data_IF_755437507024
#
_entry.id   IF_755437507024
#
_cell.length_a   1.000
_cell.length_b   1.000
_cell.length_c   1.000
_cell.angle_alpha   90.00
_cell.angle_beta   90.00
_cell.angle_gamma   90.00
#
_symmetry.space_group_name_H-M   'P 1'
#
loop_
_entity.id
_entity.type
_entity.pdbx_description
1 polymer ?
#
# COMPACT_ATOMS: atom_id res chain seq x y z
N UNK A 1 18.97 -29.42 0.56
CA UNK A 1 18.27 -28.14 -0.67
C UNK A 1 17.63 -27.45 -0.17
N UNK A 2 16.18 -27.33 0.56
CA UNK A 2 15.29 -26.80 1.11
C UNK A 2 16.05 -25.19 1.82
N UNK A 3 16.77 -25.54 2.54
CA UNK A 3 17.71 -24.17 3.44
C UNK A 3 17.83 -23.26 2.49
N UNK A 4 18.87 -24.14 0.94
CA UNK A 4 19.45 -23.35 0.21
C UNK A 4 18.39 -22.31 -0.05
N UNK A 5 17.30 -22.63 -0.86
CA UNK A 5 16.33 -21.83 -1.22
C UNK A 5 15.57 -20.91 -0.49
N UNK A 6 15.50 -21.53 0.72
CA UNK A 6 14.71 -20.60 2.20
C UNK A 6 15.90 -19.25 2.38
N UNK A 7 16.73 -19.51 2.35
CA UNK A 7 18.08 -18.25 2.38
C UNK A 7 18.07 -17.39 1.01
N UNK A 8 18.01 -18.07 0.04
CA UNK A 8 17.81 -17.34 -1.33
C UNK A 8 16.36 -16.12 -1.73
N UNK A 9 15.47 -16.84 -0.74
CA UNK A 9 14.07 -16.14 -1.08
C UNK A 9 13.90 -14.81 0.18
N UNK A 10 15.13 -15.78 1.28
CA UNK A 10 14.47 -14.18 2.33
C UNK A 10 15.87 -12.98 1.65
N UNK A 11 17.03 -13.08 0.84
CA UNK A 11 17.93 -12.81 0.76
C UNK A 11 17.21 -11.43 -0.64
N UNK A 12 15.96 -12.40 -1.69
CA UNK A 12 15.03 -11.99 -2.42
C UNK A 12 14.03 -10.36 -1.85
N UNK A 13 13.65 -10.79 -0.63
CA UNK A 13 12.86 -10.05 0.26
C UNK A 13 13.52 -8.70 0.61
N UNK A 14 14.75 -9.50 0.95
CA UNK A 14 15.73 -8.06 1.10
C UNK A 14 16.03 -7.10 0.42
N UNK A 15 16.60 -7.15 -1.00
CA UNK A 15 16.58 -6.63 -1.94
C UNK A 15 15.46 -5.79 -2.20
N UNK A 16 14.35 -6.89 -2.46
CA UNK A 16 13.25 -6.06 -2.90
C UNK A 16 12.68 -4.98 -1.74
N UNK A 17 12.99 -4.93 -0.81
CA UNK A 17 12.64 -4.40 0.64
C UNK A 17 13.68 -2.80 0.43
N UNK A 18 14.92 -3.44 0.18
CA UNK A 18 16.02 -1.65 0.04
C UNK A 18 15.27 -1.18 -1.22
N UNK A 19 15.07 -2.20 -2.65
CA UNK A 19 14.96 -1.10 -3.46
C UNK A 19 13.50 -0.42 -3.50
N UNK A 20 12.71 -0.80 -2.41
CA UNK A 20 11.54 0.18 -2.05
C UNK A 20 11.68 1.26 -1.42
N UNK A 21 12.59 1.18 -0.65
CA UNK A 21 12.87 2.30 0.64
C UNK A 21 13.50 3.28 -0.08
N UNK A 22 14.68 2.96 -1.55
CA UNK A 22 14.71 3.98 -2.23
C UNK A 22 14.11 4.72 -3.13
N UNK A 23 13.03 3.91 -3.47
CA UNK A 23 12.07 4.27 -4.23
C UNK A 23 10.77 5.30 -3.50
N UNK A 24 10.69 4.67 -2.39
CA UNK A 24 9.60 5.71 -1.41
C UNK A 24 10.13 7.11 -1.13
N UNK A 25 12.04 6.91 -0.82
CA UNK A 25 12.45 8.35 -0.85
C UNK A 25 12.54 9.40 -1.89
N UNK A 26 12.29 8.40 -3.26
CA UNK A 26 12.02 9.46 -4.61
C UNK A 26 10.75 9.92 -4.70
N UNK A 27 9.87 9.32 -4.07
CA UNK A 27 8.35 9.84 -4.26
C UNK A 27 8.28 10.69 -3.32
N UNK A 28 8.57 10.36 -2.07
CA UNK A 28 9.02 11.60 -0.81
C UNK A 28 9.56 13.34 -1.74
N UNK A 29 9.86 12.92 -2.17
CA UNK A 29 10.33 14.14 -2.83
C UNK A 29 9.70 14.79 -4.06
N UNK A 30 9.63 13.51 -5.26
CA UNK A 30 9.03 14.23 -6.00
C UNK A 30 7.47 14.68 -5.64
N UNK A 31 6.49 13.85 -4.48
CA UNK A 31 5.42 14.87 -4.02
C UNK A 31 5.56 16.16 -3.33
N UNK A 32 6.93 16.73 -2.79
CA UNK A 32 7.02 17.63 -1.52
C UNK A 32 6.95 18.93 -3.14
N UNK A 33 8.10 18.43 -4.67
CA UNK A 33 8.28 19.65 -5.43
C UNK A 33 6.94 19.38 -6.03
N UNK A 34 5.86 18.62 -6.98
CA UNK A 34 4.93 18.56 -6.91
C UNK A 34 3.93 19.82 -6.69
N UNK A 35 3.78 19.72 -4.76
CA UNK A 35 3.07 20.80 -3.84
C UNK A 35 3.53 21.83 -4.20
N UNK A 36 4.83 22.06 -4.01
CA UNK A 36 5.38 23.53 -3.77
C UNK A 36 4.86 24.25 -5.53
N UNK A 37 5.03 23.59 -6.64
CA UNK A 37 4.87 24.04 -7.87
C UNK A 37 3.15 24.13 -8.30
N UNK A 38 2.51 23.52 -7.40
CA UNK A 38 1.13 22.91 -7.56
C UNK A 38 0.96 22.72 -9.09
N UNK A 39 2.13 21.69 -8.89
CA UNK A 39 1.78 20.41 -10.53
C UNK A 39 1.11 19.51 -9.80
N UNK A 40 0.57 18.89 -11.11
CA UNK A 40 -0.04 17.34 -10.91
C UNK A 40 0.66 16.50 -10.20
N UNK A 41 -0.15 15.18 -9.76
CA UNK A 41 0.29 14.04 -9.19
C UNK A 41 1.88 13.76 -9.53
N UNK A 42 2.82 13.05 -9.21
CA UNK A 42 4.15 12.56 -9.79
C UNK A 42 3.92 11.29 -10.01
N UNK A 43 2.95 10.98 -11.28
CA UNK A 43 2.33 9.41 -11.57
C UNK A 43 3.63 8.57 -11.82
N UNK A 44 4.73 8.99 -12.06
CA UNK A 44 5.42 8.13 -12.49
C UNK A 44 6.24 7.33 -11.33
N UNK A 45 6.39 8.65 -9.71
CA UNK A 45 7.30 8.01 -8.92
C UNK A 45 6.44 7.09 -7.91
N UNK A 46 4.76 7.65 -8.20
CA UNK A 46 3.84 6.71 -7.67
C UNK A 46 3.51 5.27 -8.03
N UNK A 47 4.05 5.11 -9.18
CA UNK A 47 3.96 3.78 -10.56
C UNK A 47 5.12 3.04 -9.50
N UNK A 48 6.33 4.04 -9.50
CA UNK A 48 7.75 3.03 -9.20
C UNK A 48 7.16 2.26 -7.96
N UNK A 49 6.92 3.40 -6.47
CA UNK A 49 6.59 3.21 -5.18
C UNK A 49 5.40 1.86 -5.42
N UNK A 50 4.58 1.88 -6.02
CA UNK A 50 3.89 0.89 -6.03
C UNK A 50 4.44 -0.29 -6.59
N UNK A 51 4.87 -0.51 -7.51
CA UNK A 51 5.90 -1.55 -8.27
C UNK A 51 6.73 -2.15 -7.50
N UNK A 52 7.58 -1.64 -6.52
CA UNK A 52 8.36 -1.69 -5.58
C UNK A 52 7.62 -2.71 -4.44
N UNK A 53 6.47 -2.13 -3.88
CA UNK A 53 6.19 -2.58 -2.62
C UNK A 53 5.41 -3.91 -3.28
N UNK A 54 4.55 -3.96 -4.29
CA UNK A 54 4.31 -5.15 -5.08
C UNK A 54 5.29 -6.56 -5.09
N UNK A 55 6.60 -6.01 -5.16
CA UNK A 55 7.43 -6.66 -5.82
C UNK A 55 7.98 -7.28 -4.40
N UNK A 56 8.05 -6.32 -3.42
CA UNK A 56 8.38 -7.07 -2.07
C UNK A 56 7.10 -8.35 -1.67
N UNK A 57 6.20 -7.53 -1.75
CA UNK A 57 4.97 -8.73 -1.09
C UNK A 57 4.85 -9.97 -2.13
N UNK A 58 5.26 -10.34 -3.56
CA UNK A 58 5.32 -10.99 -3.74
C UNK A 58 6.46 -11.74 -3.89
N UNK A 59 7.71 -11.32 -2.86
CA UNK A 59 8.80 -11.88 -2.73
C UNK A 59 8.28 -12.84 -1.51
N UNK A 60 7.47 -12.20 -0.24
CA UNK A 60 6.87 -12.96 0.53
C UNK A 60 6.35 -13.90 -0.09
N UNK A 61 5.52 -13.86 -0.64
CA UNK A 61 4.72 -15.36 -1.33
C UNK A 61 5.32 -15.92 -1.64
N UNK A 62 6.28 -15.66 -2.73
CA UNK A 62 7.32 -16.73 -3.26
C UNK A 62 8.59 -17.35 -1.81
N UNK A 63 8.54 -16.61 -0.50
CA UNK A 63 9.32 -17.33 0.11
C UNK A 63 7.87 -18.33 0.53
N UNK A 64 6.93 -18.38 1.08
CA UNK A 64 5.90 -19.06 1.23
C UNK A 64 6.17 -20.66 0.64
N UNK A 65 5.68 -20.26 -0.67
CA UNK A 65 5.42 -20.98 -1.16
C UNK A 65 6.64 -21.98 -1.53
N UNK A 66 7.64 -21.73 -0.97
CA UNK A 66 9.58 -22.86 -1.22
C UNK A 66 9.31 -23.29 0.45
N UNK A 67 8.97 -22.94 1.13
CA UNK A 67 8.67 -23.89 2.72
C UNK A 67 7.83 -24.54 2.73
N UNK A 68 8.23 -25.53 3.31
CA UNK A 68 6.93 -27.14 3.52
C UNK A 68 5.74 -26.95 4.46
N UNK A 69 5.00 -27.06 4.47
CA UNK A 69 3.42 -27.30 4.96
C UNK A 69 3.66 -26.54 6.52
N UNK A 70 4.00 -27.56 6.91
CA UNK A 70 5.45 -26.90 8.49
C UNK A 70 5.80 -26.17 8.82
N UNK A 71 6.06 -24.98 7.73
CA UNK A 71 6.54 -23.38 8.21
C UNK A 71 8.55 -23.97 8.08
N UNK A 72 8.36 -22.68 7.82
CA UNK A 72 10.34 -22.61 7.77
C UNK A 72 11.16 -23.13 8.89
N UNK A 73 12.20 -23.96 8.50
CA UNK A 73 13.10 -23.51 9.48
C UNK A 73 13.79 -22.79 9.96
N UNK A 74 13.46 -22.47 11.49
CA UNK A 74 13.68 -21.17 12.17
C UNK A 74 14.71 -21.94 13.23
N UNK A 75 15.39 -22.98 13.29
CA UNK A 75 16.04 -22.95 14.46
C UNK A 75 17.46 -22.36 14.38
N UNK A 76 18.22 -22.07 15.14
CA UNK A 76 19.21 -20.89 15.51
C UNK A 76 19.66 -19.79 14.04
N UNK A 77 18.08 -19.46 13.96
CA UNK A 77 18.02 -17.96 13.10
C UNK A 77 17.70 -17.08 14.10
N UNK A 78 18.30 -15.75 14.27
CA UNK A 78 18.21 -14.71 14.48
C UNK A 78 16.83 -13.83 13.98
N UNK A 79 16.17 -13.56 14.56
CA UNK A 79 14.71 -12.77 14.07
C UNK A 79 13.91 -14.21 13.58
N UNK A 80 13.81 -15.39 14.47
CA UNK A 80 12.57 -16.54 14.01
C UNK A 80 11.12 -16.15 14.01
N UNK A 81 10.55 -15.00 14.89
CA UNK A 81 9.47 -14.46 14.69
C UNK A 81 9.17 -13.58 13.54
N UNK A 82 10.11 -13.30 13.08
CA UNK A 82 9.90 -12.37 11.53
C UNK A 82 9.84 -13.35 10.40
N UNK A 83 10.66 -14.19 10.80
CA UNK A 83 10.64 -15.58 9.51
C UNK A 83 9.49 -15.89 9.28
N UNK A 84 8.78 -16.55 10.17
CA UNK A 84 7.51 -17.11 11.08
C UNK A 84 6.22 -16.34 10.53
N UNK A 85 6.48 -14.83 10.82
CA UNK A 85 5.11 -13.98 10.53
C UNK A 85 5.89 -13.91 9.01
N UNK A 86 6.29 -13.90 8.04
CA UNK A 86 6.89 -13.48 6.69
C UNK A 86 5.94 -14.39 6.04
N UNK A 87 5.96 -15.92 6.86
CA UNK A 87 5.54 -17.06 6.33
C UNK A 87 3.85 -17.28 6.25
N UNK A 88 3.52 -16.93 7.40
CA UNK A 88 1.88 -16.36 7.81
C UNK A 88 1.25 -15.77 7.09
N UNK A 89 2.22 -14.76 6.46
CA UNK A 89 1.69 -13.69 5.82
C UNK A 89 1.62 -14.21 4.20
N UNK A 90 2.58 -15.02 3.76
CA UNK A 90 2.74 -14.98 2.48
C UNK A 90 1.79 -16.49 1.83
N UNK A 91 1.50 -17.23 2.73
CA UNK A 91 0.89 -18.60 2.61
C UNK A 91 -1.00 -17.78 2.70
N UNK A 92 -1.00 -16.77 3.20
CA UNK A 92 -2.76 -16.61 3.07
C UNK A 92 -3.21 -17.14 1.69
N UNK A 93 -4.38 -17.40 1.91
CA UNK A 93 -4.93 -17.92 1.29
C UNK A 93 -5.57 -17.11 -0.28
N UNK A 94 -5.71 -17.08 -1.15
CA UNK A 94 -5.85 -16.32 -2.73
C UNK A 94 -4.90 -14.66 -2.59
N UNK A 95 -3.71 -14.86 -1.80
CA UNK A 95 -3.38 -13.99 -1.86
C UNK A 95 -2.47 -13.67 -3.22
N UNK A 96 -1.97 -14.09 -4.23
CA UNK A 96 -1.43 -14.00 -5.57
C UNK A 96 -2.70 -13.32 -6.31
N UNK A 97 -4.00 -13.92 -6.28
CA UNK A 97 -4.76 -13.42 -6.99
C UNK A 97 -4.84 -12.22 -6.47
N UNK A 98 -4.91 -11.74 -5.36
CA UNK A 98 -5.23 -10.29 -4.32
C UNK A 98 -4.17 -9.26 -4.73
N UNK A 99 -2.63 -9.96 -5.05
CA UNK A 99 -1.82 -8.78 -5.32
C UNK A 99 -2.24 -8.70 -7.10
N UNK A 100 -2.65 -9.37 -7.73
CA UNK A 100 -2.82 -9.14 -9.46
C UNK A 100 -4.05 -8.15 -9.31
N UNK A 101 -5.42 -8.52 -8.58
CA UNK A 101 -5.79 -7.62 -8.81
C UNK A 101 -6.15 -6.50 -8.50
N UNK A 102 -4.97 -6.38 -7.06
CA UNK A 102 -4.35 -4.67 -7.00
C UNK A 102 -4.03 -4.28 -7.97
N UNK A 103 -2.78 -4.86 -8.21
CA UNK A 103 -2.19 -4.17 -9.68
C UNK A 103 -2.83 -3.83 -10.47
N UNK A 104 -4.21 -4.37 -11.03
CA UNK A 104 -5.08 -3.71 -12.24
C UNK A 104 -5.59 -2.67 -11.72
N UNK A 105 -6.31 -2.76 -10.12
CA UNK A 105 -6.92 -1.89 -9.79
C UNK A 105 -5.94 -0.51 -9.87
N UNK A 106 -4.64 -0.66 -8.98
CA UNK A 106 -3.81 0.52 -9.27
C UNK A 106 -3.66 1.20 -10.35
N UNK A 107 -3.01 0.23 -11.63
CA UNK A 107 -2.94 0.68 -12.70
C UNK A 107 -4.11 1.77 -13.57
N UNK A 108 -5.28 1.51 -13.61
CA UNK A 108 -6.15 1.66 -13.73
C UNK A 108 -6.47 3.35 -12.77
N UNK A 109 -6.22 3.16 -11.64
CA UNK A 109 -6.26 4.70 -11.12
C UNK A 109 -5.35 5.74 -11.67
N UNK A 110 -3.72 4.82 -11.99
CA UNK A 110 -2.71 5.78 -11.83
C UNK A 110 -3.44 6.66 -13.76
N UNK A 111 -4.10 5.80 -14.59
CA UNK A 111 -4.16 6.34 -16.05
C UNK A 111 -5.14 7.38 -15.64
N UNK A 112 -6.68 7.11 -14.46
CA UNK A 112 -7.45 8.44 -13.98
C UNK A 112 -6.44 9.52 -13.50
N UNK A 113 -5.19 9.59 -12.74
CA UNK A 113 -4.33 10.37 -11.96
C UNK A 113 -3.67 11.18 -13.08
N UNK A 114 -3.45 10.44 -14.34
CA UNK A 114 -2.13 11.01 -15.14
C UNK A 114 -3.38 12.04 -15.87
N UNK A 115 -4.61 11.91 -16.48
CA UNK A 115 -5.72 12.62 -17.06
C UNK A 115 -6.25 13.37 -15.81
N UNK A 116 -6.00 13.64 -14.87
CA UNK A 116 -6.70 14.71 -13.77
C UNK A 116 -5.79 15.21 -13.44
N UNK A 117 -6.93 16.95 -14.06
CA UNK A 117 -6.26 18.37 -13.43
C UNK A 117 -7.08 19.02 -12.49
N UNK A 118 -5.96 19.85 -12.01
CA UNK A 118 -6.59 20.72 -10.15
C UNK A 118 -7.43 21.94 -11.16
N UNK A 119 -7.42 22.37 -12.28
CA UNK A 119 -8.10 23.19 -12.83
C UNK A 119 -9.61 22.95 -13.24
N UNK A 120 -9.68 21.88 -12.89
CA UNK A 120 -11.16 21.31 -14.06
C UNK A 120 -12.15 20.10 -13.96
N UNK A 121 -11.02 19.54 -12.48
CA UNK A 121 -11.78 18.09 -12.43
C UNK A 121 -11.92 17.96 -10.92
N UNK A 122 -12.78 17.31 -10.11
CA UNK A 122 -12.88 16.53 -8.48
C UNK A 122 -12.21 15.31 -8.65
N UNK A 123 -10.78 15.16 -7.71
CA UNK A 123 -10.08 14.23 -7.43
C UNK A 123 -10.57 12.92 -7.92
N UNK A 124 -9.81 12.02 -8.59
CA UNK A 124 -10.17 10.73 -8.77
C UNK A 124 -10.26 9.59 -6.86
N UNK A 125 -11.22 8.84 -7.01
CA UNK A 125 -11.83 8.39 -5.69
C UNK A 125 -10.69 7.70 -5.08
N UNK A 126 -10.35 7.30 -3.50
CA UNK A 126 -8.92 7.01 -3.37
C UNK A 126 -9.56 5.19 -3.11
N UNK A 127 -8.85 4.70 -2.95
CA UNK A 127 -8.93 2.74 -3.01
C UNK A 127 -10.27 2.47 -1.98
N UNK A 128 -11.24 1.83 -2.27
CA UNK A 128 -11.97 1.39 -1.53
C UNK A 128 -12.15 0.32 -0.52
N UNK A 129 -11.04 0.18 -0.19
CA UNK A 129 -10.56 -1.26 1.09
C UNK A 129 -9.07 0.12 2.30
N UNK A 130 -9.35 1.23 1.53
CA UNK A 130 -7.99 2.31 2.55
C UNK A 130 -9.35 3.36 2.77
N UNK A 131 -10.50 2.93 2.98
CA UNK A 131 -11.47 4.29 3.91
C UNK A 131 -11.31 4.38 5.08
N UNK A 132 -10.43 5.20 5.31
CA UNK A 132 -11.14 5.73 6.80
C UNK A 132 -12.58 6.76 6.93
N UNK A 133 -12.94 5.80 8.00
CA UNK A 133 -14.62 6.61 7.84
C UNK A 133 -14.47 7.51 8.38
N UNK A 134 -14.53 9.09 7.55
CA UNK A 134 -14.84 10.22 8.25
C UNK A 134 -15.41 10.90 7.28
N UNK A 135 -15.01 10.89 5.62
CA UNK A 135 -15.37 11.64 5.01
C UNK A 135 -16.73 11.63 5.11
N UNK A 136 -17.73 11.79 6.04
CA UNK A 136 -19.23 11.84 5.12
C UNK A 136 -20.18 12.37 6.29
N UNK A 137 -19.54 13.63 6.81
CA UNK A 137 -21.25 14.44 7.54
C UNK A 137 -20.97 15.22 7.07
N UNK A 138 -21.66 15.30 5.90
CA UNK A 138 -22.15 16.35 4.99
C UNK A 138 -23.44 17.37 6.04
N UNK A 139 -23.34 18.36 5.90
CA UNK A 139 -24.05 19.46 6.47
C UNK A 139 -25.53 19.09 6.84
N UNK A 140 -26.30 18.71 7.68
CA UNK A 140 -27.74 19.09 8.14
C UNK A 140 -27.73 20.16 8.31
N UNK A 141 -28.35 20.98 7.98
CA UNK A 141 -28.98 22.17 8.25
C UNK A 141 -30.36 21.75 8.99
N UNK A 142 -30.28 21.67 10.68
CA UNK A 142 -31.94 21.87 11.31
C UNK A 142 -32.05 23.17 11.51
N UNK A 143 -33.23 23.69 10.61
CA UNK A 143 -33.79 24.64 11.18
C UNK A 143 -35.75 23.62 12.08
N UNK A 144 -35.09 24.11 13.09
CA UNK A 144 -36.24 23.64 14.33
C UNK A 144 -36.13 24.75 15.55
N UNK A 145 -36.53 25.68 15.22
CA UNK A 145 -36.61 26.74 16.69
C UNK A 145 -37.33 26.24 17.76
N UNK A 146 -36.42 26.82 19.01
CA UNK A 146 -37.61 26.74 20.05
C UNK A 146 -37.22 28.08 21.22
N UNK A 147 -38.07 28.47 21.86
CA UNK A 147 -38.29 29.86 22.00
C UNK A 147 -37.39 29.92 23.54
N UNK A 148 -36.26 30.61 24.30
CA UNK A 148 -37.15 31.56 25.31
C UNK A 148 -36.80 31.14 26.75
N UNK A 149 -35.78 32.10 26.99
CA UNK A 149 -35.80 33.07 28.42
C UNK A 149 -35.19 34.45 28.58
N UNK A 150 -35.33 35.77 28.81
CA UNK A 150 -34.38 36.30 29.06
C UNK A 150 -34.37 36.61 30.45
N UNK A 151 -33.28 36.95 31.02
CA UNK A 151 -32.93 36.86 32.24
C UNK A 151 -33.48 38.89 32.83
N UNK A 152 -34.35 38.94 34.19
CA UNK A 152 -34.52 39.62 35.05
C UNK A 152 -34.34 39.36 36.10
#
# INVERSE_FOLDING_TARGET
MAREAEVAALRAIEDAYQRWTVTSDVLHREVVEAAERRGGAPVQALRADFDAQLAVTRSVAAFAHICPDTGPDVDGLPGAAFIQALHLVGSQPGLDQSLDELQHQWQSRLAALDSWSLATDTPPPGPAHLGCPHQGVGRRRRLVGFRGRSPA
#
